data_IF_199634071618
#
_entry.id   IF_199634071618
#
_cell.length_a   1.000
_cell.length_b   1.000
_cell.length_c   1.000
_cell.angle_alpha   90.00
_cell.angle_beta   90.00
_cell.angle_gamma   90.00
#
_symmetry.space_group_name_H-M   'P 1'
#
loop_
_entity.id
_entity.type
_entity.pdbx_description
1 polymer ?
#
# COMPACT_ATOMS: atom_id res chain seq x y z
N UNK A 1 2.60 36.76 21.82
CA UNK A 1 1.42 36.04 21.00
C UNK A 1 2.31 34.96 21.02
N UNK A 2 2.22 33.67 20.87
CA UNK A 2 3.04 32.83 20.37
C UNK A 2 2.92 32.19 18.92
N UNK A 3 3.80 32.78 18.35
CA UNK A 3 3.34 32.49 16.33
C UNK A 3 3.49 30.97 16.66
N UNK A 4 2.73 30.17 15.63
CA UNK A 4 3.57 28.61 15.43
C UNK A 4 4.46 29.00 14.43
N UNK A 5 6.04 28.41 14.63
CA UNK A 5 6.76 29.00 13.93
C UNK A 5 6.93 27.44 12.88
N UNK A 6 7.02 27.95 11.52
CA UNK A 6 7.14 26.81 10.48
C UNK A 6 8.23 26.09 10.12
N UNK A 7 8.92 25.31 9.42
CA UNK A 7 9.95 24.29 9.22
C UNK A 7 10.19 24.88 7.67
N UNK A 8 11.65 25.35 7.72
CA UNK A 8 12.34 26.38 6.31
C UNK A 8 12.59 25.42 5.24
N UNK A 9 11.69 26.21 4.15
CA UNK A 9 11.98 25.18 2.92
C UNK A 9 13.23 24.81 2.06
N UNK A 10 14.67 25.22 3.37
CA UNK A 10 15.86 25.16 2.75
C UNK A 10 16.56 23.59 3.36
N UNK A 11 15.48 23.36 5.03
CA UNK A 11 15.67 22.31 5.42
C UNK A 11 16.03 20.95 5.02
N UNK A 12 17.33 19.94 4.78
CA UNK A 12 17.19 18.58 4.80
C UNK A 12 16.39 17.50 5.70
N UNK A 13 15.81 16.79 5.15
CA UNK A 13 14.63 16.32 5.99
C UNK A 13 14.33 14.41 5.08
N UNK A 14 14.71 13.60 6.42
CA UNK A 14 14.38 12.36 5.87
C UNK A 14 13.08 11.84 6.16
N UNK A 15 12.27 11.32 5.21
CA UNK A 15 10.70 11.12 5.47
C UNK A 15 10.57 9.39 4.85
N UNK A 16 9.65 9.16 5.32
CA UNK A 16 8.90 8.03 4.75
C UNK A 16 7.94 8.59 4.06
N UNK A 17 7.31 7.29 2.81
CA UNK A 17 6.20 7.70 2.59
C UNK A 17 4.75 7.21 3.17
N UNK A 18 5.02 6.48 4.47
CA UNK A 18 4.33 5.89 5.50
C UNK A 18 4.39 7.26 6.24
N UNK A 19 4.90 8.20 6.51
CA UNK A 19 4.61 9.68 7.09
C UNK A 19 3.48 10.13 6.18
N UNK A 20 3.24 9.55 5.35
CA UNK A 20 2.20 10.70 4.82
C UNK A 20 1.22 9.83 4.88
N UNK A 21 1.29 8.67 5.63
CA UNK A 21 -0.70 7.87 6.00
C UNK A 21 -1.14 8.25 7.06
N UNK A 22 -2.23 8.79 7.03
CA UNK A 22 -2.14 9.38 8.77
C UNK A 22 -2.96 7.76 9.62
N UNK A 23 -2.56 7.76 10.59
CA UNK A 23 -3.52 5.96 11.53
C UNK A 23 -4.63 5.88 11.18
N UNK A 24 -5.70 6.64 10.71
CA UNK A 24 -6.85 6.57 10.50
C UNK A 24 -7.36 6.54 9.01
N UNK A 25 -6.59 6.34 8.22
CA UNK A 25 -6.70 6.21 6.74
C UNK A 25 -7.00 4.91 6.60
N UNK A 26 -7.92 5.20 5.19
CA UNK A 26 -9.10 4.00 5.05
C UNK A 26 -7.89 2.66 3.98
N UNK A 27 -6.97 3.42 3.46
CA UNK A 27 -5.45 2.62 3.14
C UNK A 27 -4.78 1.60 4.16
N UNK A 28 -4.72 1.83 5.33
CA UNK A 28 -4.43 0.87 6.37
C UNK A 28 -5.42 -0.55 6.51
N UNK A 29 -6.87 0.20 6.27
CA UNK A 29 -8.17 -0.81 6.80
C UNK A 29 -7.55 -2.18 5.37
N UNK A 30 -7.30 -1.10 3.96
CA UNK A 30 -7.35 -2.01 2.89
C UNK A 30 -6.06 -2.77 3.06
N UNK A 31 -4.98 -2.34 3.38
CA UNK A 31 -3.70 -3.13 3.72
C UNK A 31 -4.14 -4.69 3.96
N UNK A 32 -4.66 -4.34 5.55
CA UNK A 32 -4.64 -5.17 6.59
C UNK A 32 -5.89 -6.44 6.01
N UNK A 33 -6.76 -5.79 5.40
CA UNK A 33 -8.01 -6.44 5.04
C UNK A 33 -7.63 -7.69 3.84
N UNK A 34 -6.52 -7.33 3.21
CA UNK A 34 -6.06 -7.95 1.89
C UNK A 34 -5.11 -9.07 2.49
N UNK A 35 -4.31 -8.67 3.61
CA UNK A 35 -3.56 -9.72 3.96
C UNK A 35 -4.33 -10.55 5.18
N UNK A 36 -5.32 -10.94 5.22
CA UNK A 36 -6.35 -11.47 5.89
C UNK A 36 -7.40 -12.72 5.16
N UNK A 37 -7.76 -11.98 4.52
CA UNK A 37 -8.45 -12.70 3.05
C UNK A 37 -7.58 -13.82 2.57
N UNK A 38 -8.35 -14.89 2.33
CA UNK A 38 -7.79 -15.82 1.68
C UNK A 38 -8.43 -15.77 -0.15
N UNK A 39 -7.64 -15.15 -0.75
CA UNK A 39 -7.39 -14.98 -1.83
C UNK A 39 -7.77 -15.97 -2.93
N UNK A 40 -7.41 -17.31 -2.36
CA UNK A 40 -8.14 -18.29 -3.64
C UNK A 40 -9.38 -18.73 -3.26
N UNK A 41 -9.94 -18.96 -2.11
CA UNK A 41 -11.47 -18.46 -1.73
C UNK A 41 -12.44 -17.46 -2.58
N UNK A 42 -11.86 -16.59 -2.92
CA UNK A 42 -12.89 -15.21 -3.63
C UNK A 42 -12.34 -15.02 -5.19
N UNK A 43 -11.72 -16.57 -5.51
CA UNK A 43 -11.34 -16.53 -7.26
C UNK A 43 -10.26 -15.68 -7.80
N UNK A 44 -9.32 -15.22 -6.48
CA UNK A 44 -7.98 -14.72 -7.06
C UNK A 44 -7.09 -15.56 -6.56
N UNK A 45 -6.74 -16.78 -8.06
CA UNK A 45 -5.91 -17.57 -7.88
C UNK A 45 -4.33 -17.16 -8.96
N UNK A 46 -3.05 -17.47 -7.89
CA UNK A 46 -1.81 -17.43 -8.95
C UNK A 46 -1.77 -18.30 -9.96
N UNK A 47 -1.33 -17.91 -11.06
CA UNK A 47 -1.10 -18.56 -11.89
C UNK A 47 0.87 -19.08 -11.63
N UNK A 48 0.78 -20.84 -12.37
CA UNK A 48 1.50 -21.43 -12.35
C UNK A 48 2.90 -20.62 -12.79
N UNK A 49 3.96 -20.23 -12.26
CA UNK A 49 5.06 -19.43 -12.53
C UNK A 49 5.56 -20.23 -13.83
N UNK A 50 5.62 -20.25 -14.97
CA UNK A 50 6.27 -20.44 -16.06
C UNK A 50 8.34 -20.74 -15.63
N UNK A 51 8.86 -21.89 -16.49
CA UNK A 51 9.92 -21.36 -15.64
C UNK A 51 11.02 -20.55 -16.46
N UNK A 52 10.57 -19.70 -17.60
CA UNK A 52 11.27 -18.79 -18.30
C UNK A 52 10.15 -17.37 -18.02
N UNK A 53 10.55 -16.24 -18.25
CA UNK A 53 10.14 -14.76 -18.36
C UNK A 53 9.66 -14.06 -17.49
N UNK A 54 8.73 -13.43 -17.85
CA UNK A 54 8.28 -12.03 -16.43
C UNK A 54 8.10 -12.39 -15.56
N UNK A 55 8.41 -12.55 -14.31
CA UNK A 55 7.64 -12.78 -12.76
C UNK A 55 6.15 -12.36 -12.79
N UNK A 56 5.25 -13.07 -12.46
CA UNK A 56 3.78 -12.51 -12.34
C UNK A 56 3.95 -11.33 -11.15
N UNK A 57 2.54 -10.76 -11.09
CA UNK A 57 2.57 -9.86 -10.27
C UNK A 57 1.51 -10.58 -9.05
N UNK A 58 1.85 -9.78 -7.61
CA UNK A 58 1.80 -10.85 -6.52
C UNK A 58 -0.20 -10.25 -6.49
N UNK A 59 -0.70 -11.66 -6.37
CA UNK A 59 -2.18 -12.01 -6.44
C UNK A 59 -3.30 -10.35 -5.57
N UNK A 60 -2.47 -10.69 -4.60
CA UNK A 60 -2.38 -9.62 -3.57
C UNK A 60 -2.78 -7.85 -4.44
N UNK A 61 -2.14 -7.31 -5.20
CA UNK A 61 -1.98 -6.13 -5.47
C UNK A 61 -3.26 -6.23 -6.71
N UNK A 62 -3.96 -7.07 -7.21
CA UNK A 62 -5.25 -7.20 -7.89
C UNK A 62 -6.28 -6.83 -7.07
N UNK A 63 -6.64 -7.29 -6.26
CA UNK A 63 -7.53 -7.27 -5.05
C UNK A 63 -7.19 -5.50 -4.71
N UNK A 64 -5.79 -5.08 -4.01
CA UNK A 64 -6.04 -4.17 -4.00
C UNK A 64 -6.30 -3.04 -4.60
N UNK A 65 -5.98 -3.16 -5.73
CA UNK A 65 -6.50 -2.31 -6.89
C UNK A 65 -7.76 -2.19 -7.59
N UNK A 66 -8.10 -3.33 -7.28
CA UNK A 66 -9.88 -3.27 -7.15
C UNK A 66 -10.82 -2.40 -6.15
N UNK A 67 -9.97 -2.45 -5.18
CA UNK A 67 -10.73 -1.75 -4.11
C UNK A 67 -10.50 -0.53 -4.00
N UNK A 68 -9.00 0.32 -4.48
CA UNK A 68 -8.92 1.56 -4.63
C UNK A 68 -9.90 2.53 -5.70
N UNK A 69 -10.35 1.43 -6.77
CA UNK A 69 -11.33 2.20 -7.99
C UNK A 69 -9.90 2.47 -9.16
#
# INVERSE_FOLDING_TARGET
MQHIQGISRHQLQLSSLEDKITADNAVRFIDAFVKVIDLNKIGFSSKVLQKEGRPSFATAVFLKLYLYG
#
